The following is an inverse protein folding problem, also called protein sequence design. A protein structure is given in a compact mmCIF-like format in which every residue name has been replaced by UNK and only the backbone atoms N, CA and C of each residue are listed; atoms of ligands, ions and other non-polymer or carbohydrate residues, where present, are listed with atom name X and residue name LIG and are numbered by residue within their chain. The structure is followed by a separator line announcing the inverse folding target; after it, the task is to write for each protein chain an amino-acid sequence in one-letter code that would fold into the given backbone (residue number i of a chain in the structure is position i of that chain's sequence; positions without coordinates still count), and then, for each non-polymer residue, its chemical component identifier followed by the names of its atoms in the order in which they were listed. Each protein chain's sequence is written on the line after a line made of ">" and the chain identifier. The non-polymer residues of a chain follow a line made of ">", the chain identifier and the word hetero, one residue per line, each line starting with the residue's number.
data_IF_654566946056
#
_entry.id   IF_654566946056
#
_cell.length_a   1.000
_cell.length_b   1.000
_cell.length_c   1.000
_cell.angle_alpha   90.00
_cell.angle_beta   90.00
_cell.angle_gamma   90.00
#
_symmetry.space_group_name_H-M   'P 1'
#
loop_
_entity.id
_entity.type
_entity.pdbx_description
1 polymer ?
#
# COMPACT_ATOMS: atom_id res chain seq x y z
N UNK A 1 17.75 -23.41 1.31
CA UNK A 1 16.49 -23.21 0.38
C UNK A 1 16.38 -21.29 0.05
N UNK A 2 16.89 -20.73 -0.41
CA UNK A 2 17.93 -19.19 -0.43
C UNK A 2 17.46 -18.82 -2.28
N UNK A 3 18.19 -19.87 -2.88
CA UNK A 3 18.55 -19.54 -4.27
C UNK A 3 17.32 -20.05 -5.13
N UNK A 4 16.51 -20.24 -5.29
CA UNK A 4 15.40 -20.64 -5.61
C UNK A 4 14.11 -19.36 -6.32
N UNK A 5 13.75 -19.01 -5.49
CA UNK A 5 13.16 -17.69 -5.16
C UNK A 5 13.62 -16.63 -6.47
N UNK A 6 15.01 -16.13 -6.30
CA UNK A 6 15.48 -15.48 -6.90
C UNK A 6 15.74 -15.10 -8.88
N UNK A 7 15.54 -16.40 -8.92
CA UNK A 7 15.51 -16.79 -10.42
C UNK A 7 14.52 -16.76 -11.50
N UNK A 8 13.51 -16.95 -10.66
CA UNK A 8 11.73 -17.07 -11.04
C UNK A 8 11.30 -15.57 -11.51
N UNK A 9 11.92 -14.44 -11.34
CA UNK A 9 11.85 -13.06 -11.39
C UNK A 9 12.60 -12.56 -12.82
N UNK A 10 13.64 -12.86 -13.06
CA UNK A 10 15.01 -12.54 -13.99
C UNK A 10 14.40 -13.02 -15.32
N UNK A 11 13.81 -14.45 -15.67
CA UNK A 11 13.61 -14.61 -16.61
C UNK A 11 12.63 -14.69 -17.90
N UNK A 12 11.91 -13.70 -18.02
CA UNK A 12 11.17 -13.02 -18.90
C UNK A 12 10.98 -11.72 -19.72
N UNK A 13 12.16 -11.45 -20.14
CA UNK A 13 12.18 -10.05 -20.95
C UNK A 13 13.53 -9.95 -21.32
N UNK A 14 14.01 -11.11 -22.58
CA UNK A 14 14.85 -10.31 -23.66
C UNK A 14 14.53 -11.15 -24.62
N UNK A 15 12.70 -10.51 -25.15
CA UNK A 15 12.70 -10.88 -26.57
C UNK A 15 13.75 -9.87 -26.83
N UNK A 16 14.46 -10.62 -27.67
CA UNK A 16 15.57 -9.67 -28.49
C UNK A 16 14.52 -8.73 -29.49
N UNK A 17 15.03 -7.31 -28.61
CA UNK A 17 14.05 -5.89 -29.51
C UNK A 17 14.07 -5.95 -31.04
N UNK A 18 13.54 -5.88 -31.80
CA UNK A 18 13.84 -6.35 -33.28
C UNK A 18 14.05 -5.07 -33.60
N UNK A 19 15.65 -5.00 -34.58
CA UNK A 19 15.59 -3.54 -34.53
C UNK A 19 15.19 -2.30 -35.05
N UNK A 20 13.67 -2.94 -35.47
CA UNK A 20 12.21 -2.09 -35.57
C UNK A 20 11.41 -1.50 -34.65
N UNK A 21 11.41 -2.20 -33.53
CA UNK A 21 11.09 -2.57 -32.26
C UNK A 21 11.81 -1.37 -31.58
N UNK A 22 13.18 -1.31 -31.42
CA UNK A 22 14.22 -0.60 -30.62
C UNK A 22 13.95 0.59 -31.38
N UNK A 23 13.76 0.81 -32.91
CA UNK A 23 13.58 2.15 -33.22
C UNK A 23 12.57 3.10 -33.02
N UNK A 24 11.33 2.40 -33.38
CA UNK A 24 9.78 3.14 -32.64
C UNK A 24 10.20 3.57 -31.28
N UNK A 25 11.07 2.65 -30.18
CA UNK A 25 10.89 3.40 -29.02
C UNK A 25 11.53 4.43 -28.92
N UNK A 26 13.25 4.43 -29.57
CA UNK A 26 13.50 5.55 -29.56
C UNK A 26 12.68 6.89 -29.75
N UNK A 27 12.16 6.64 -31.17
CA UNK A 27 10.97 7.51 -31.95
C UNK A 27 9.61 7.88 -31.04
N UNK A 28 9.28 7.27 -30.32
CA UNK A 28 8.53 7.59 -29.81
C UNK A 28 8.90 8.32 -28.10
N UNK A 29 9.87 7.78 -27.32
CA UNK A 29 11.02 8.75 -26.58
C UNK A 29 11.09 10.15 -26.74
N UNK A 30 11.17 10.57 -27.78
CA UNK A 30 11.60 11.16 -28.65
C UNK A 30 10.38 12.53 -28.97
N UNK A 31 9.44 12.11 -29.49
CA UNK A 31 8.56 12.66 -29.72
C UNK A 31 7.63 13.11 -28.68
N UNK A 32 7.66 12.50 -27.99
CA UNK A 32 7.51 12.75 -26.31
C UNK A 32 8.52 13.72 -25.35
N UNK A 33 9.45 14.01 -25.80
CA UNK A 33 10.32 15.07 -25.02
C UNK A 33 10.21 16.68 -25.30
N UNK A 34 10.40 17.70 -24.38
CA UNK A 34 10.31 18.88 -24.42
C UNK A 34 11.45 19.24 -25.28
N UNK A 35 12.52 18.84 -25.56
CA UNK A 35 13.95 19.18 -26.33
C UNK A 35 13.26 19.08 -27.63
N UNK A 36 12.15 18.02 -27.89
CA UNK A 36 12.12 17.74 -29.56
C UNK A 36 10.91 18.25 -29.77
N UNK A 37 9.77 19.37 -28.94
CA UNK A 37 9.23 20.34 -29.47
C UNK A 37 9.87 21.60 -29.48
N UNK A 38 10.49 22.37 -28.63
CA UNK A 38 11.69 23.16 -28.96
C UNK A 38 12.63 23.30 -30.16
N UNK A 39 13.00 21.52 -30.48
CA UNK A 39 13.76 21.95 -32.00
C UNK A 39 12.60 21.92 -33.06
N UNK A 40 11.57 21.65 -33.25
CA UNK A 40 10.64 21.40 -34.13
C UNK A 40 10.26 23.03 -34.66
N UNK A 41 9.78 23.50 -33.00
CA UNK A 41 9.33 24.68 -33.32
C UNK A 41 10.62 25.90 -34.07
N UNK A 42 11.54 25.56 -33.68
CA UNK A 42 12.87 26.59 -33.84
C UNK A 42 12.77 26.33 -35.20
N UNK A 43 12.89 25.18 -36.09
CA UNK A 43 13.01 24.84 -37.74
C UNK A 43 11.97 25.57 -38.40
N UNK A 44 10.75 25.84 -37.69
CA UNK A 44 9.52 26.16 -37.84
C UNK A 44 9.61 27.49 -38.47
N UNK A 45 9.94 28.01 -37.44
CA UNK A 45 10.24 29.60 -36.92
C UNK A 45 11.35 30.34 -37.71
N UNK A 46 12.24 29.17 -38.02
CA UNK A 46 13.74 29.58 -39.31
C UNK A 46 13.12 29.49 -40.64
N UNK A 47 12.23 28.67 -40.82
CA UNK A 47 11.72 28.05 -42.15
C UNK A 47 11.12 29.40 -42.22
N UNK A 48 10.04 29.76 -41.72
CA UNK A 48 9.00 31.12 -42.14
C UNK A 48 10.41 32.54 -42.33
N UNK A 49 10.85 32.05 -41.17
CA UNK A 49 11.93 33.72 -41.32
C UNK A 49 12.74 33.93 -42.05
N UNK A 50 13.12 32.59 -42.98
CA UNK A 50 13.94 32.72 -44.35
C UNK A 50 13.11 32.91 -45.46
N UNK A 51 11.41 32.59 -45.24
CA UNK A 51 10.58 32.98 -46.32
C UNK A 51 10.11 34.19 -46.18
N UNK A 52 10.30 34.65 -45.50
CA UNK A 52 10.00 36.22 -44.96
C UNK A 52 10.84 37.16 -45.00
N UNK A 53 11.93 37.09 -45.41
CA UNK A 53 13.31 37.81 -45.82
C UNK A 53 13.46 38.33 -47.02
N UNK A 54 12.84 39.71 -47.51
CA UNK A 54 13.35 40.33 -48.32
C UNK A 54 14.49 40.35 -49.33
N UNK A 55 14.40 39.71 -49.96
CA UNK A 55 15.38 39.66 -51.43
C UNK A 55 15.71 37.98 -51.07
N UNK A 56 15.14 37.35 -50.95
CA UNK A 56 15.32 35.74 -51.01
C UNK A 56 14.08 35.31 -52.13
N UNK A 57 14.38 34.44 -53.08
CA UNK A 57 13.04 34.17 -54.36
C UNK A 57 12.18 33.42 -53.00
N UNK A 58 10.97 33.58 -52.59
CA UNK A 58 10.10 33.22 -52.10
C UNK A 58 9.95 31.63 -52.86
N UNK A 59 10.45 30.64 -52.08
CA UNK A 59 10.36 29.39 -52.42
C UNK A 59 9.19 28.30 -52.39
N UNK A 60 8.32 28.97 -51.32
CA UNK A 60 7.42 28.23 -50.31
C UNK A 60 6.47 29.43 -50.35
N UNK A 61 5.51 30.23 -51.93
CA UNK A 61 4.79 30.90 -51.40
C UNK A 61 2.73 30.82 -50.99
N UNK A 62 2.41 31.65 -50.56
CA UNK A 62 1.51 31.66 -49.75
C UNK A 62 -0.03 30.41 -49.82
N UNK A 63 0.06 29.20 -48.70
CA UNK A 63 0.28 29.47 -47.70
C UNK A 63 1.21 28.27 -47.51
N UNK A 64 2.37 28.55 -47.43
CA UNK A 64 3.45 27.68 -47.21
C UNK A 64 2.91 25.91 -47.37
N UNK A 65 2.68 25.81 -48.74
CA UNK A 65 2.11 23.96 -49.55
C UNK A 65 3.36 23.11 -49.00
N UNK A 66 4.46 23.57 -49.33
CA UNK A 66 5.49 22.52 -48.88
C UNK A 66 5.39 21.94 -47.54
N UNK A 67 5.69 23.22 -46.65
CA UNK A 67 5.61 22.75 -45.07
C UNK A 67 4.84 22.15 -44.75
N UNK A 68 3.30 22.46 -44.89
CA UNK A 68 2.14 21.95 -44.64
C UNK A 68 2.34 20.71 -45.13
N UNK A 69 2.71 19.98 -46.45
CA UNK A 69 2.90 18.26 -46.84
C UNK A 69 4.10 17.80 -45.53
N UNK A 70 5.07 18.40 -46.08
CA UNK A 70 5.93 17.71 -44.74
C UNK A 70 5.23 17.30 -43.59
N UNK A 71 4.74 18.26 -43.17
CA UNK A 71 4.25 18.35 -41.49
C UNK A 71 3.05 17.47 -41.06
N UNK A 72 2.17 17.16 -42.81
CA UNK A 72 1.23 16.77 -42.84
C UNK A 72 1.44 14.85 -42.74
N UNK A 73 2.38 14.89 -43.60
CA UNK A 73 2.69 13.08 -43.69
C UNK A 73 3.80 13.28 -42.11
N UNK A 74 4.28 14.12 -41.33
CA UNK A 74 5.17 13.42 -40.22
C UNK A 74 4.11 13.22 -39.41
N UNK A 75 3.14 14.18 -39.46
CA UNK A 75 2.05 13.88 -37.89
C UNK A 75 1.51 12.04 -38.39
N UNK A 76 0.88 12.35 -39.66
CA UNK A 76 0.51 10.88 -40.08
C UNK A 76 1.42 9.28 -39.75
N UNK A 77 2.44 9.16 -39.74
CA UNK A 77 3.41 8.51 -39.67
C UNK A 77 3.55 8.55 -38.17
N UNK A 78 3.84 9.10 -37.01
CA UNK A 78 3.80 9.40 -36.01
C UNK A 78 2.58 8.85 -35.10
N UNK A 79 1.52 8.81 -35.14
CA UNK A 79 0.59 8.01 -34.61
C UNK A 79 0.35 6.71 -34.11
N UNK A 80 0.96 6.13 -35.67
CA UNK A 80 0.97 4.75 -35.30
C UNK A 80 2.37 4.07 -34.60
N UNK A 81 3.52 4.86 -34.77
CA UNK A 81 4.47 4.42 -34.20
C UNK A 81 4.18 5.17 -32.40
N UNK A 82 3.46 5.69 -32.21
CA UNK A 82 3.23 5.74 -30.82
C UNK A 82 2.20 5.63 -30.60
N UNK A 83 1.36 4.77 -30.81
CA UNK A 83 0.24 3.58 -30.55
C UNK A 83 0.83 2.11 -30.30
N UNK A 84 1.95 1.90 -31.49
CA UNK A 84 2.35 0.60 -31.31
C UNK A 84 3.78 0.89 -29.62
N UNK A 85 4.13 1.71 -29.75
CA UNK A 85 5.54 1.78 -28.41
C UNK A 85 4.47 1.94 -27.30
N UNK A 86 2.96 2.37 -27.23
CA UNK A 86 2.15 2.59 -25.84
C UNK A 86 1.50 1.35 -26.05
N UNK A 87 0.94 0.50 -26.71
CA UNK A 87 0.65 -1.27 -27.07
C UNK A 87 1.60 -1.69 -25.82
N UNK A 88 2.73 -1.85 -26.19
CA UNK A 88 4.15 -2.23 -25.91
C UNK A 88 4.35 -1.85 -24.43
N UNK A 89 4.12 -0.93 -24.10
CA UNK A 89 4.43 -0.33 -22.86
C UNK A 89 3.36 -0.89 -21.81
N UNK A 90 1.93 -0.82 -22.36
CA UNK A 90 0.70 -1.37 -21.69
C UNK A 90 0.86 -2.58 -21.59
N UNK A 91 1.57 -3.54 -22.12
CA UNK A 91 1.64 -4.73 -22.42
C UNK A 91 2.54 -5.19 -20.74
N UNK A 92 3.33 -4.36 -20.90
CA UNK A 92 4.56 -4.88 -19.95
C UNK A 92 4.12 -4.11 -18.68
N UNK A 93 3.64 -2.92 -18.65
CA UNK A 93 2.93 -2.39 -17.60
C UNK A 93 2.14 -3.66 -16.79
N UNK A 94 0.76 -4.25 -17.33
CA UNK A 94 -0.41 -5.26 -17.21
C UNK A 94 0.63 -6.18 -16.47
N UNK A 95 1.49 -7.04 -17.00
CA UNK A 95 2.61 -8.05 -16.36
C UNK A 95 2.92 -7.52 -15.38
N UNK A 96 3.58 -6.35 -14.68
CA UNK A 96 4.24 -5.91 -13.71
C UNK A 96 3.31 -5.77 -12.94
N UNK A 97 1.95 -5.28 -13.19
CA UNK A 97 0.89 -5.04 -12.24
C UNK A 97 0.07 -6.28 -11.58
N UNK A 98 0.30 -7.53 -12.36
CA UNK A 98 -0.09 -8.56 -11.59
C UNK A 98 1.02 -9.64 -11.22
N UNK A 99 2.54 -9.37 -10.92
CA UNK A 99 3.49 -9.69 -10.54
C UNK A 99 3.17 -8.94 -8.70
N UNK A 100 3.10 -8.20 -9.39
CA UNK A 100 2.84 -6.70 -8.22
C UNK A 100 1.74 -7.26 -7.38
N UNK A 101 0.52 -7.39 -7.89
CA UNK A 101 -0.31 -7.99 -7.40
C UNK A 101 -0.21 -9.36 -6.23
N UNK A 102 0.26 -10.66 -7.12
CA UNK A 102 0.88 -11.27 -6.33
C UNK A 102 1.59 -11.54 -5.57
N UNK A 103 2.96 -10.83 -5.34
CA UNK A 103 3.47 -10.69 -4.37
C UNK A 103 2.81 -9.99 -3.43
N UNK A 104 1.80 -9.03 -3.60
CA UNK A 104 1.29 -8.62 -2.09
C UNK A 104 0.61 -9.35 -1.92
N UNK A 105 -0.36 -10.62 -2.13
CA UNK A 105 -0.95 -11.12 -1.77
C UNK A 105 -0.17 -12.47 -0.83
N UNK A 106 0.69 -12.82 -1.45
CA UNK A 106 1.86 -13.76 -0.87
C UNK A 106 2.67 -12.86 0.53
N UNK A 107 2.57 -11.67 0.43
CA UNK A 107 3.11 -10.71 1.61
C UNK A 107 2.13 -10.93 2.72
N UNK A 108 0.71 -11.08 2.00
CA UNK A 108 -0.69 -10.69 3.38
C UNK A 108 -0.85 -12.49 3.45
N UNK A 109 -0.74 -13.19 3.23
CA UNK A 109 -0.16 -14.44 3.46
C UNK A 109 0.66 -15.18 4.94
N UNK A 110 1.76 -14.54 4.59
CA UNK A 110 2.80 -14.39 5.21
C UNK A 110 2.97 -13.51 6.59
N UNK A 111 2.24 -12.94 6.36
CA UNK A 111 1.70 -11.81 7.57
C UNK A 111 0.53 -12.52 8.29
N UNK A 112 -0.47 -13.47 7.93
CA UNK A 112 -0.99 -14.07 8.36
C UNK A 112 -0.39 -15.32 9.26
N UNK A 113 0.30 -15.93 8.42
CA UNK A 113 1.17 -17.03 8.96
C UNK A 113 1.50 -16.93 10.07
N UNK A 114 2.86 -15.37 10.00
CA UNK A 114 3.50 -14.62 10.99
C UNK A 114 2.60 -14.68 12.41
N UNK A 115 1.95 -13.85 12.46
CA UNK A 115 0.43 -13.69 13.27
C UNK A 115 -0.10 -15.08 14.10
N UNK A 116 -0.34 -15.90 13.41
CA UNK A 116 -0.55 -17.05 13.60
C UNK A 116 0.52 -18.23 14.85
N UNK A 117 1.78 -18.05 13.88
CA UNK A 117 2.77 -18.14 14.70
C UNK A 117 2.83 -17.36 16.29
N UNK A 118 3.07 -16.45 16.24
CA UNK A 118 2.90 -15.49 16.82
C UNK A 118 2.37 -15.78 18.22
N UNK A 119 0.65 -15.77 17.55
CA UNK A 119 0.01 -16.31 18.91
C UNK A 119 0.08 -17.56 19.70
N UNK A 120 0.34 -18.40 18.57
CA UNK A 120 0.65 -19.68 19.11
C UNK A 120 1.78 -20.09 19.96
N UNK A 121 3.27 -19.16 19.91
CA UNK A 121 3.75 -18.91 21.11
C UNK A 121 3.36 -17.97 22.23
N UNK A 122 2.89 -16.65 21.98
CA UNK A 122 2.40 -16.38 23.02
C UNK A 122 1.64 -17.01 24.06
N UNK A 123 0.14 -18.37 23.33
CA UNK A 123 -0.39 -18.74 24.08
C UNK A 123 0.35 -20.27 24.68
N UNK A 124 1.81 -20.59 24.20
CA UNK A 124 2.62 -21.22 24.80
C UNK A 124 3.06 -20.68 26.20
N UNK A 125 3.50 -19.31 25.92
CA UNK A 125 4.23 -18.78 27.25
C UNK A 125 3.32 -18.28 28.48
N UNK A 126 1.77 -18.03 28.04
CA UNK A 126 0.77 -18.07 29.20
C UNK A 126 0.56 -18.90 29.80
N UNK A 127 0.03 -20.26 29.27
CA UNK A 127 -0.16 -21.87 29.69
C UNK A 127 1.04 -22.05 30.53
N UNK A 128 2.43 -21.92 30.59
CA UNK A 128 3.66 -21.58 30.87
C UNK A 128 3.64 -21.28 32.62
N UNK A 129 3.61 -19.47 32.23
CA UNK A 129 3.17 -18.56 33.50
C UNK A 129 2.15 -19.58 34.14
N UNK A 130 1.13 -19.91 33.57
CA UNK A 130 -0.02 -20.13 34.52
C UNK A 130 0.09 -21.43 35.24
N UNK A 131 0.83 -22.19 34.48
CA UNK A 131 1.17 -23.31 35.30
C UNK A 131 2.53 -22.94 36.81
N UNK A 132 3.18 -22.11 36.26
CA UNK A 132 4.26 -21.65 37.44
C UNK A 132 3.57 -21.11 38.74
N UNK A 133 2.54 -19.88 38.03
CA UNK A 133 1.81 -19.66 38.91
C UNK A 133 0.75 -20.57 39.86
N UNK A 134 0.44 -21.35 39.58
CA UNK A 134 -0.58 -23.21 39.96
C UNK A 134 0.64 -23.61 40.97
N UNK A 135 1.29 -23.86 40.30
CA UNK A 135 2.82 -24.44 41.75
C UNK A 135 2.87 -23.75 42.65
N UNK A 136 3.10 -22.15 42.46
CA UNK A 136 3.80 -21.13 43.58
C UNK A 136 2.36 -21.51 44.54
N UNK A 137 1.29 -21.19 43.92
CA UNK A 137 0.17 -21.55 44.75
C UNK A 137 -0.13 -22.58 45.54
N UNK A 138 0.28 -24.03 45.31
CA UNK A 138 0.29 -25.01 45.99
C UNK A 138 1.37 -25.03 46.60
N UNK A 139 2.83 -24.74 46.68
CA UNK A 139 3.73 -24.84 48.01
C UNK A 139 3.09 -23.48 48.92
N UNK A 140 2.70 -22.53 48.40
CA UNK A 140 2.52 -21.53 50.01
C UNK A 140 1.14 -22.20 50.50
N UNK A 141 0.32 -23.13 49.65
CA UNK A 141 -0.83 -23.49 50.68
C UNK A 141 -0.37 -24.71 51.59
N UNK A 142 0.93 -25.51 51.20
CA UNK A 142 1.53 -26.46 51.71
C UNK A 142 2.55 -26.08 53.04
N UNK A 143 2.71 -24.83 52.60
CA UNK A 143 3.55 -24.08 53.85
C UNK A 143 2.64 -23.40 54.63
N UNK A 144 1.45 -22.91 54.55
CA UNK A 144 0.58 -22.32 54.95
C UNK A 144 -0.46 -23.61 56.10
N UNK A 145 -0.67 -24.56 55.58
CA UNK A 145 -1.03 -25.63 56.40
C UNK A 145 0.19 -26.66 57.64
N UNK A 146 1.13 -26.39 57.49
CA UNK A 146 2.43 -26.19 58.09
C UNK A 146 2.86 -25.64 59.25
N UNK A 147 2.70 -24.41 58.36
CA UNK A 147 2.66 -22.87 59.97
C UNK A 147 1.57 -22.25 60.39
N UNK A 148 0.60 -22.91 60.17
CA UNK A 148 -1.19 -22.58 60.65
C UNK A 148 -1.28 -23.45 61.73
N UNK A 149 0.04 -24.55 62.20
CA UNK A 149 -0.44 -25.44 64.08
C UNK A 149 1.02 -24.64 64.53
N UNK A 150 1.42 -23.93 64.19
CA UNK A 150 2.80 -23.04 64.79
C UNK A 150 2.17 -21.88 65.68
N UNK A 151 0.90 -21.53 65.25
CA UNK A 151 0.07 -20.13 65.74
C UNK A 151 -0.76 -20.74 66.56
N UNK A 152 -0.55 -22.26 66.86
CA UNK A 152 -1.63 -23.00 67.92
C UNK A 152 -0.90 -23.07 69.45
N UNK A 153 0.47 -22.73 69.20
CA UNK A 153 1.05 -22.73 70.83
C UNK A 153 1.62 -21.40 71.35
N UNK A 154 0.57 -20.16 70.87
CA UNK A 154 0.20 -19.35 71.73
C UNK A 154 -1.61 -19.24 72.23
N UNK A 155 -1.80 -20.04 72.82
CA UNK A 155 -3.03 -20.24 73.53
C UNK A 155 -3.06 -19.37 74.92
N UNK A 156 -3.78 -18.48 75.41
CA UNK A 156 -3.89 -17.94 76.55
C UNK A 156 -3.25 -16.52 76.85
N UNK A 157 -3.48 -15.47 76.23
CA UNK A 157 -3.57 -14.60 77.16
C UNK A 157 -4.83 -13.50 76.71
N UNK A 158 -5.84 -13.86 77.01
CA UNK A 158 -7.34 -12.67 77.38
C UNK A 158 -7.86 -11.92 76.84
N UNK A 159 -8.90 -12.32 76.36
CA UNK A 159 -10.06 -11.07 76.66
C UNK A 159 -10.78 -10.20 75.67
N UNK A 160 -11.76 -10.04 74.94
CA UNK A 160 -12.88 -9.44 74.77
C UNK A 160 -12.89 -8.44 73.71
N UNK A 161 -14.92 -8.42 73.46
CA UNK A 161 -15.09 -7.32 72.86
C UNK A 161 -15.88 -7.25 71.22
N UNK A 162 -16.84 -7.42 70.98
CA UNK A 162 -18.35 -6.87 70.91
C UNK A 162 -18.21 -6.79 68.79
N UNK A 163 -18.90 -6.67 68.33
CA UNK A 163 -19.64 -7.39 66.82
C UNK A 163 -19.41 -5.92 65.38
N UNK A 164 -19.40 -6.68 64.15
CA UNK A 164 -20.64 -5.90 63.27
C UNK A 164 -18.95 -5.72 62.04
N UNK A 165 -19.67 -6.44 61.19
CA UNK A 165 -20.30 -5.71 59.97
C UNK A 165 -21.02 -6.91 58.90
N UNK A 166 -22.08 -6.27 58.55
CA UNK A 166 -23.04 -7.40 57.79
C UNK A 166 -22.68 -7.07 56.22
N UNK A 167 -22.38 -7.95 55.17
CA UNK A 167 -22.06 -7.63 54.00
C UNK A 167 -23.61 -7.74 53.20
N UNK A 168 -23.81 -6.92 52.86
CA UNK A 168 -25.26 -6.39 52.05
C UNK A 168 -25.44 -6.30 50.67
N UNK A 169 -25.85 -7.69 50.25
CA UNK A 169 -26.13 -8.28 48.68
C UNK A 169 -27.62 -7.27 48.67
N UNK A 170 -27.43 -6.79 47.57
CA UNK A 170 -28.39 -6.01 47.14
C UNK A 170 -28.91 -6.17 45.85
N UNK A 171 -29.36 -7.09 44.93
CA UNK A 171 -30.07 -7.21 43.51
C UNK A 171 -31.02 -6.41 43.42
N UNK A 172 -30.76 -5.54 42.98
CA UNK A 172 -32.02 -3.97 41.71
C UNK A 172 -31.80 -3.95 40.98
N UNK A 173 -32.28 -4.86 39.69
CA UNK A 173 -32.19 -3.96 38.25
C UNK A 173 -33.76 -3.00 38.04
N UNK A 174 -33.91 -2.39 37.07
CA UNK A 174 -35.28 -2.26 36.16
C UNK A 174 -34.73 -2.78 35.00
N UNK A 175 -36.07 -3.51 34.44
CA UNK A 175 -36.37 -3.75 33.38
C UNK A 175 -36.57 -2.20 32.25
N UNK A 176 -35.66 -2.31 31.37
CA UNK A 176 -36.06 -1.41 29.97
C UNK A 176 -36.36 -2.08 28.49
N UNK A 177 -37.81 -2.07 28.25
CA UNK A 177 -38.08 -3.01 27.03
C UNK A 177 -37.83 -1.97 26.15
N UNK A 178 -37.13 -2.12 24.84
CA UNK A 178 -37.43 -1.53 23.42
C UNK A 178 -36.67 -1.92 22.39
N UNK A 179 -37.03 -3.24 21.76
CA UNK A 179 -37.28 -2.67 20.30
C UNK A 179 -36.34 -2.39 19.17
N UNK A 180 -35.55 -2.97 18.28
CA UNK A 180 -34.77 -2.63 17.12
C UNK A 180 -34.09 -1.57 17.25
N UNK A 181 -32.69 -1.88 16.44
CA UNK A 181 -32.36 -1.62 15.00
C UNK A 181 -30.93 -2.77 14.67
N UNK A 182 -31.22 -3.37 13.88
CA UNK A 182 -29.61 -3.92 12.91
C UNK A 182 -28.74 -3.08 12.51
N UNK A 183 -27.37 -3.11 13.28
CA UNK A 183 -26.86 -2.51 12.25
C UNK A 183 -25.98 -2.44 10.97
N UNK A 184 -26.78 -1.85 10.34
CA UNK A 184 -26.61 -0.78 9.02
C UNK A 184 -24.99 -0.30 8.80
N UNK A 185 -24.09 -1.11 9.09
CA UNK A 185 -22.62 -0.79 8.35
C UNK A 185 -22.93 0.32 6.91
N UNK A 186 -23.25 1.17 6.77
CA UNK A 186 -23.24 2.13 5.73
C UNK A 186 -22.14 3.42 6.16
N UNK A 187 -21.06 3.27 6.13
CA UNK A 187 -20.10 4.43 6.31
C UNK A 187 -19.84 4.97 5.09
N UNK A 188 -20.23 5.81 5.04
CA UNK A 188 -20.55 6.65 3.17
C UNK A 188 -18.75 7.36 3.50
N UNK A 189 -17.96 6.75 2.74
CA UNK A 189 -16.27 7.21 2.54
C UNK A 189 -16.73 8.74 2.25
N UNK A 190 -16.81 9.54 2.93
CA UNK A 190 -17.21 11.04 2.22
C UNK A 190 -15.90 11.77 1.68
N UNK A 191 -15.94 12.30 0.55
CA UNK A 191 -15.07 12.63 -0.33
C UNK A 191 -14.26 14.21 0.51
N UNK A 192 -13.19 13.39 0.82
CA UNK A 192 -11.87 14.02 1.05
C UNK A 192 -11.12 15.10 -0.07
N UNK A 193 -11.72 15.66 -1.27
CA UNK A 193 -10.84 16.41 -1.98
C UNK A 193 -11.33 17.73 -1.72
N UNK A 194 -11.16 18.44 -0.48
CA UNK A 194 -11.30 19.61 -0.53
C UNK A 194 -10.34 20.49 0.54
N UNK A 195 -9.28 20.01 0.95
CA UNK A 195 -8.32 20.49 2.07
C UNK A 195 -7.43 20.39 1.17
N UNK A 196 -6.74 20.30 -0.16
CA UNK A 196 -5.24 20.22 -0.12
C UNK A 196 -5.48 21.60 -1.30
N UNK A 197 -6.53 22.48 -1.78
CA UNK A 197 -6.29 23.43 -2.58
C UNK A 197 -5.91 25.05 -1.27
N UNK A 198 -5.91 24.84 -0.16
CA UNK A 198 -6.00 25.64 0.78
C UNK A 198 -4.34 25.64 1.34
N UNK A 199 -3.44 25.29 0.33
CA UNK A 199 -2.18 25.42 0.80
C UNK A 199 -0.90 25.66 -0.54
N UNK A 200 -1.37 26.14 -1.60
CA UNK A 200 -0.50 26.31 -2.41
C UNK A 200 -1.36 27.80 -3.53
N UNK A 201 -1.93 28.48 -2.89
CA UNK A 201 -1.64 29.69 -2.99
C UNK A 201 -1.73 30.31 -1.82
N UNK A 202 -0.27 31.26 -1.39
CA UNK A 202 0.80 32.15 -0.89
C UNK A 202 2.11 32.33 -1.31
#
# INVERSE_FOLDING_TARGET
>A
MKLANTKVVQNNSTEELTRGQRLADKFAEQVGSWKFLICQSTVLAGWVGINLMPGVPHWDESPFMMLNLVFSFASAYTAPIVLMSQNRQSDTDRINADIDHQVNLRAGQNIELLHEKLDELHTRQLNELTQIVKEQQQVLNELRVVLVPATKENKELKVSILPGLHVQNNSKFPKETSSNKLFSVDQTIGDNHKIVDKLTHR
#
